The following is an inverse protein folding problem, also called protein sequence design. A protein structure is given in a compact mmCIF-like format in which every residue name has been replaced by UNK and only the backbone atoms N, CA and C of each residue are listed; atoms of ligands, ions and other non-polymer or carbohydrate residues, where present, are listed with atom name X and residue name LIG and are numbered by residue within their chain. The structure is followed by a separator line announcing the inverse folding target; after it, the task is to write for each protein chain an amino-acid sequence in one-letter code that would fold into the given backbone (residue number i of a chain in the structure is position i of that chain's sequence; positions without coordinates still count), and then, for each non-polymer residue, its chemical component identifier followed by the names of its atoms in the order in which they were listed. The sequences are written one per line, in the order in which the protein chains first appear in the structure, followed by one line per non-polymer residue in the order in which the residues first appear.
data_IF_426508239859
#
_entry.id   IF_426508239859
#
_cell.length_a   1.000
_cell.length_b   1.000
_cell.length_c   1.000
_cell.angle_alpha   90.00
_cell.angle_beta   90.00
_cell.angle_gamma   90.00
#
_symmetry.space_group_name_H-M   'P 1'
#
loop_
_entity.id
_entity.type
_entity.pdbx_description
1 polymer ?
#
# COMPACT_ATOMS: atom_id res chain seq x y z
N UNK A 1 -10.68 -14.93 -4.22
CA UNK A 1 -9.31 -13.82 -3.61
C UNK A 1 -7.88 -14.67 -4.42
N UNK A 2 -7.89 -15.58 -4.19
CA UNK A 2 -6.77 -15.79 -4.91
C UNK A 2 -6.71 -16.35 -6.49
N UNK A 3 -7.65 -16.61 -7.51
CA UNK A 3 -7.63 -16.48 -8.84
C UNK A 3 -7.30 -14.80 -9.05
N UNK A 4 -8.01 -13.90 -8.34
CA UNK A 4 -7.85 -12.29 -8.43
C UNK A 4 -6.61 -12.04 -8.59
N UNK A 5 -5.73 -12.32 -7.50
CA UNK A 5 -5.01 -11.84 -7.13
C UNK A 5 -3.57 -12.59 -8.15
N UNK A 6 -3.81 -13.54 -8.35
CA UNK A 6 -2.40 -14.60 -9.07
C UNK A 6 -2.19 -14.32 -10.53
N UNK A 7 -3.97 -14.03 -11.06
CA UNK A 7 -3.89 -13.54 -12.62
C UNK A 7 -3.65 -11.91 -12.81
N UNK A 8 -3.54 -11.19 -11.61
CA UNK A 8 -3.99 -9.94 -11.58
C UNK A 8 -5.26 -9.63 -11.97
N UNK A 9 -6.35 -9.92 -11.72
CA UNK A 9 -7.56 -9.44 -12.04
C UNK A 9 -7.91 -7.97 -11.50
N UNK A 10 -8.93 -7.18 -11.93
CA UNK A 10 -9.51 -6.40 -11.06
C UNK A 10 -10.35 -6.71 -9.95
N UNK A 11 -10.30 -6.50 -8.63
CA UNK A 11 -11.29 -6.86 -7.64
C UNK A 11 -12.76 -6.91 -8.30
N UNK A 12 -13.37 -6.06 -9.10
CA UNK A 12 -14.45 -5.70 -9.58
C UNK A 12 -14.65 -6.66 -10.50
N UNK A 13 -13.58 -7.71 -10.87
CA UNK A 13 -13.93 -9.16 -12.13
C UNK A 13 -14.82 -9.59 -10.74
N UNK A 14 -14.88 -10.06 -9.41
CA UNK A 14 -15.72 -11.26 -8.78
C UNK A 14 -16.83 -10.39 -8.21
N UNK A 15 -17.50 -9.09 -8.76
CA UNK A 15 -18.95 -8.43 -9.10
C UNK A 15 -19.28 -8.54 -10.44
N UNK A 16 -18.60 -8.95 -11.39
CA UNK A 16 -19.29 -9.16 -12.95
C UNK A 16 -20.11 -9.97 -12.77
N UNK A 17 -21.09 -9.65 -13.97
CA UNK A 17 -22.38 -10.85 -13.60
C UNK A 17 -21.82 -11.94 -14.53
N UNK A 18 -20.75 -12.18 -15.27
CA UNK A 18 -20.08 -13.30 -15.91
C UNK A 18 -19.46 -14.18 -14.99
N UNK A 19 -18.58 -13.05 -14.43
CA UNK A 19 -17.93 -14.06 -13.26
C UNK A 19 -18.62 -14.80 -11.92
N UNK A 20 -19.87 -14.04 -11.79
CA UNK A 20 -20.80 -14.43 -10.79
C UNK A 20 -21.70 -15.96 -11.60
N UNK A 21 -21.40 -16.15 -12.81
CA UNK A 21 -22.05 -17.28 -13.75
C UNK A 21 -21.59 -18.53 -13.46
N UNK A 22 -20.53 -18.18 -13.52
CA UNK A 22 -18.98 -19.26 -13.79
C UNK A 22 -18.23 -19.52 -12.52
N UNK A 23 -18.60 -18.37 -11.43
CA UNK A 23 -17.81 -18.50 -10.10
C UNK A 23 -18.29 -18.38 -9.06
N UNK A 24 -18.28 -19.24 -7.58
CA UNK A 24 -18.69 -18.67 -6.10
C UNK A 24 -17.73 -17.80 -5.70
N UNK A 25 -16.66 -17.26 -6.11
CA UNK A 25 -16.12 -16.35 -5.98
C UNK A 25 -16.88 -15.28 -4.71
N UNK A 26 -16.28 -15.07 -3.80
CA UNK A 26 -17.09 -14.02 -2.81
C UNK A 26 -17.12 -12.59 -3.51
N UNK A 27 -17.85 -11.77 -3.32
CA UNK A 27 -17.58 -10.39 -3.52
C UNK A 27 -16.57 -9.74 -2.80
N UNK A 28 -16.14 -8.84 -3.49
CA UNK A 28 -15.10 -7.76 -2.84
C UNK A 28 -16.24 -6.29 -3.26
N UNK A 29 -17.04 -5.88 -2.21
CA UNK A 29 -17.50 -4.66 -2.32
C UNK A 29 -16.51 -3.20 -1.96
N UNK A 30 -16.98 -2.43 -2.84
CA UNK A 30 -16.55 -1.13 -2.87
C UNK A 30 -16.14 -0.55 -1.39
N UNK A 31 -16.68 -0.97 -0.75
CA UNK A 31 -17.41 -0.42 1.34
C UNK A 31 -16.14 -1.42 2.08
N UNK A 32 -16.16 -3.18 1.90
CA UNK A 32 -15.35 -3.58 2.24
C UNK A 32 -14.09 -3.63 2.01
N UNK A 33 -13.46 -3.36 0.66
CA UNK A 33 -12.29 -3.51 0.43
C UNK A 33 -11.72 -2.34 1.09
N UNK A 34 -11.91 -0.94 1.48
CA UNK A 34 -11.20 -0.06 1.72
C UNK A 34 -10.89 -0.01 3.36
N UNK A 35 -12.18 -0.46 4.29
CA UNK A 35 -12.44 -1.01 5.53
C UNK A 35 -11.23 -2.39 5.57
N UNK A 36 -11.21 -3.40 5.08
CA UNK A 36 -10.10 -4.38 5.36
C UNK A 36 -8.79 -3.72 4.84
N UNK A 37 -8.75 -2.53 4.28
CA UNK A 37 -7.06 -2.26 3.60
C UNK A 37 -6.69 -1.39 4.94
N UNK A 38 -7.93 -0.68 5.47
CA UNK A 38 -7.57 0.03 6.93
C UNK A 38 -7.22 -0.90 7.94
N UNK A 39 -7.77 -2.11 7.89
CA UNK A 39 -7.60 -3.00 9.10
C UNK A 39 -6.13 -3.34 8.74
N UNK A 40 -5.62 -4.05 6.97
CA UNK A 40 -4.34 -4.10 7.10
C UNK A 40 -3.22 -3.07 7.24
N UNK A 41 -3.51 -1.57 7.07
CA UNK A 41 -2.82 -0.57 7.31
C UNK A 41 -2.91 -0.52 8.89
N UNK A 42 -3.78 -0.74 9.47
CA UNK A 42 -3.40 -0.62 11.02
C UNK A 42 -2.39 -1.85 11.45
N UNK A 43 -2.77 -3.06 11.09
CA UNK A 43 -1.89 -4.50 11.71
C UNK A 43 -0.21 -3.63 11.49
N UNK A 44 0.29 -3.46 9.96
CA UNK A 44 1.22 -2.74 9.39
C UNK A 44 1.94 -2.08 10.38
N UNK A 45 1.09 -0.55 10.78
CA UNK A 45 1.29 0.33 11.82
C UNK A 45 1.56 -0.21 13.21
N UNK A 46 1.00 -1.06 13.45
CA UNK A 46 1.09 -1.98 14.73
C UNK A 46 2.49 -2.77 15.14
N UNK A 47 2.55 -3.20 13.88
CA UNK A 47 3.56 -4.14 14.00
C UNK A 47 5.13 -3.36 13.68
N UNK A 48 5.10 -2.44 12.73
CA UNK A 48 6.21 -1.04 12.25
C UNK A 48 6.85 -0.58 14.11
N UNK A 49 5.41 -0.11 14.24
CA UNK A 49 5.21 0.54 16.14
C UNK A 49 6.23 -0.47 17.17
N UNK A 50 5.61 -1.76 17.01
CA UNK A 50 6.17 -2.69 18.23
C UNK A 50 7.64 -2.95 17.78
N UNK A 51 8.30 -2.65 16.72
CA UNK A 51 9.45 -2.92 16.51
C UNK A 51 10.18 -1.76 16.04
N UNK A 52 9.85 -0.67 15.64
CA UNK A 52 10.79 0.34 15.68
C UNK A 52 11.42 0.98 17.17
N UNK A 53 12.95 0.83 16.93
CA UNK A 53 13.77 1.51 17.79
C UNK A 53 13.19 3.00 18.24
N UNK A 54 13.38 3.47 19.95
CA UNK A 54 13.62 4.69 19.88
C UNK A 54 14.47 5.62 19.14
N UNK A 55 15.23 5.17 18.85
CA UNK A 55 16.24 5.94 17.39
C UNK A 55 16.10 5.35 16.03
N UNK A 56 15.73 5.42 14.96
CA UNK A 56 15.95 5.17 13.72
C UNK A 56 16.08 6.32 12.80
N UNK A 57 16.84 5.87 11.49
CA UNK A 57 17.12 7.19 10.35
C UNK A 57 15.87 7.32 9.70
N UNK A 58 15.71 8.49 9.08
CA UNK A 58 14.63 8.54 7.95
C UNK A 58 14.85 8.69 6.75
N UNK A 59 14.75 8.20 5.97
CA UNK A 59 15.08 7.95 4.23
C UNK A 59 14.14 8.45 3.36
N UNK A 60 14.48 9.45 3.02
CA UNK A 60 13.28 10.34 1.94
C UNK A 60 13.77 9.66 0.42
N UNK A 61 12.83 8.55 -0.55
CA UNK A 61 12.77 8.15 -1.21
C UNK A 61 11.62 8.92 -2.64
N UNK A 62 12.24 8.88 -4.01
CA UNK A 62 11.64 9.53 -4.89
C UNK A 62 11.10 8.64 -6.03
N UNK A 63 10.11 8.47 -6.56
CA UNK A 63 9.40 8.02 -7.37
C UNK A 63 8.90 8.65 -8.94
N UNK A 64 8.55 8.01 -9.78
CA UNK A 64 7.85 8.44 -11.08
C UNK A 64 7.49 7.74 -11.55
N UNK A 65 5.82 8.35 -12.05
CA UNK A 65 5.21 6.78 -12.58
C UNK A 65 4.42 7.65 -13.71
N UNK A 66 4.87 7.76 -14.75
CA UNK A 66 3.74 8.29 -16.38
C UNK A 66 4.20 9.54 -15.81
N UNK A 67 3.62 10.77 -14.86
CA UNK A 67 4.03 11.97 -14.91
C UNK A 67 3.75 12.67 -13.53
N UNK A 68 3.41 11.88 -12.63
CA UNK A 68 2.86 11.88 -11.04
C UNK A 68 4.20 11.62 -10.58
N UNK A 69 5.00 12.25 -9.61
CA UNK A 69 6.44 12.71 -8.69
C UNK A 69 5.51 11.97 -7.76
N UNK A 70 5.90 11.14 -6.72
CA UNK A 70 5.79 10.66 -5.57
C UNK A 70 6.95 10.70 -4.47
N UNK A 71 7.04 11.18 -3.28
CA UNK A 71 7.63 11.54 -2.33
C UNK A 71 7.48 10.07 -1.36
N UNK A 72 8.52 9.36 -0.93
CA UNK A 72 8.07 8.07 0.04
C UNK A 72 9.16 8.59 1.03
N UNK A 73 8.77 8.59 2.63
CA UNK A 73 9.12 8.18 3.83
C UNK A 73 9.36 7.02 4.65
N UNK A 74 10.51 6.35 4.67
CA UNK A 74 11.23 5.56 5.42
C UNK A 74 11.72 5.63 6.60
N UNK A 75 11.30 4.49 7.46
CA UNK A 75 12.01 4.58 8.76
C UNK A 75 13.42 3.74 8.40
N UNK A 76 14.44 3.90 8.97
CA UNK A 76 15.53 2.53 8.63
C UNK A 76 16.50 2.78 9.99
N UNK A 77 16.87 1.21 10.11
CA UNK A 77 16.11 1.16 11.81
C UNK A 77 17.35 -0.33 11.66
N UNK A 78 17.93 -1.07 12.92
CA UNK A 78 18.46 -2.22 12.75
C UNK A 78 17.81 -2.87 14.15
N UNK A 79 17.71 -4.36 13.62
CA UNK A 79 16.74 -5.20 14.51
C UNK A 79 17.87 -6.61 14.38
N UNK A 80 18.22 -7.02 15.21
CA UNK A 80 19.30 -8.05 15.51
C UNK A 80 20.12 -8.17 14.48
N UNK A 81 20.68 -6.95 14.39
CA UNK A 81 21.92 -6.51 13.54
C UNK A 81 22.12 -6.65 11.90
N UNK A 82 20.59 -6.90 11.58
CA UNK A 82 19.96 -6.79 10.31
C UNK A 82 19.75 -5.34 10.09
N UNK A 83 20.13 -5.16 8.79
CA UNK A 83 19.50 -3.43 8.83
C UNK A 83 17.86 -3.90 7.81
N UNK A 84 16.83 -2.82 8.52
CA UNK A 84 15.05 -2.91 7.78
C UNK A 84 15.12 -1.69 7.52
N UNK A 85 13.99 -1.53 6.39
CA UNK A 85 13.54 -0.38 6.19
C UNK A 85 11.72 -0.70 5.85
N UNK A 86 11.24 0.47 6.91
CA UNK A 86 9.65 0.39 6.94
C UNK A 86 9.05 1.71 5.94
N UNK A 87 8.49 1.55 5.05
CA UNK A 87 7.67 2.28 4.53
C UNK A 87 6.68 2.83 5.05
N UNK A 88 7.24 4.35 5.79
CA UNK A 88 5.75 5.23 6.42
C UNK A 88 4.82 5.75 5.86
N UNK A 89 5.14 6.83 4.91
CA UNK A 89 4.23 7.10 4.12
C UNK A 89 4.71 7.50 2.56
N UNK A 90 3.55 7.61 1.29
CA UNK A 90 4.19 8.06 0.56
C UNK A 90 3.13 9.03 0.20
N UNK A 91 3.36 9.90 -0.52
CA UNK A 91 2.21 10.79 -1.04
C UNK A 91 2.90 11.29 -1.96
N UNK A 92 1.97 11.89 -3.25
CA UNK A 92 2.25 12.39 -4.33
C UNK A 92 3.06 13.70 -4.30
N UNK A 93 3.44 14.39 -5.12
CA UNK A 93 4.16 15.56 -4.97
C UNK A 93 3.27 16.47 -5.41
N UNK A 94 2.80 17.91 -5.07
CA UNK A 94 2.12 18.56 -5.02
C UNK A 94 3.37 19.47 -6.30
N UNK A 95 3.09 19.93 -7.89
CA UNK A 95 3.55 20.71 -8.48
C UNK A 95 3.35 21.86 -8.29
N UNK A 96 4.51 22.56 -7.73
CA UNK A 96 4.86 23.58 -7.65
C UNK A 96 4.02 24.55 -8.90
N UNK A 97 3.06 25.04 -8.30
CA UNK A 97 2.48 25.97 -9.36
C UNK A 97 3.66 26.88 -10.23
N UNK A 98 3.70 26.83 -11.70
CA UNK A 98 5.13 27.46 -12.57
C UNK A 98 4.36 28.50 -12.03
N UNK A 99 5.31 29.42 -11.89
CA UNK A 99 5.50 30.81 -11.59
C UNK A 99 5.74 31.43 -13.06
N UNK A 100 4.82 31.73 -13.56
CA UNK A 100 4.56 32.17 -14.66
C UNK A 100 4.58 34.05 -15.17
#
# INVERSE_FOLDING_TARGET
MVWIVHCNLPLAFSESREARRYSNLQPVSQETLPAGMDGVMLTIERAIAAELLARFGIMLGGWTHASEHYLDVFACYEVDTRPKTALLSMTPLLNAEDDA
#
